data_IF_371852724939
#
_entry.id   IF_371852724939
#
_cell.length_a   1.000
_cell.length_b   1.000
_cell.length_c   1.000
_cell.angle_alpha   90.00
_cell.angle_beta   90.00
_cell.angle_gamma   90.00
#
_symmetry.space_group_name_H-M   'P 1'
#
loop_
_entity.id
_entity.type
_entity.pdbx_description
1 polymer ?
#
# COMPACT_ATOMS: atom_id res chain seq x y z
N UNK A 1 65.35 -17.16 -44.59
CA UNK A 1 66.42 -17.19 -43.44
C UNK A 1 65.14 -17.42 -42.31
N UNK A 2 64.68 -18.52 -41.92
CA UNK A 2 65.36 -19.10 -40.46
C UNK A 2 65.88 -18.10 -39.18
N UNK A 3 65.14 -18.34 -37.49
CA UNK A 3 65.12 -19.44 -37.53
C UNK A 3 64.26 -19.40 -35.91
N UNK A 4 63.37 -20.42 -35.11
CA UNK A 4 62.21 -20.72 -34.29
C UNK A 4 63.51 -20.54 -32.59
N UNK A 5 63.22 -20.17 -31.98
CA UNK A 5 62.90 -20.61 -30.74
C UNK A 5 62.64 -19.56 -29.69
N UNK A 6 61.21 -20.04 -28.61
CA UNK A 6 61.15 -21.48 -27.65
C UNK A 6 61.69 -21.31 -26.53
N UNK A 7 60.23 -20.73 -25.45
CA UNK A 7 60.18 -21.35 -23.99
C UNK A 7 60.69 -20.31 -23.05
N UNK A 8 60.44 -19.75 -22.07
CA UNK A 8 60.31 -19.49 -20.69
C UNK A 8 59.28 -19.29 -19.80
N UNK A 9 58.43 -20.08 -18.71
CA UNK A 9 57.48 -20.17 -17.88
C UNK A 9 57.09 -19.04 -16.83
N UNK A 10 55.70 -18.98 -17.02
CA UNK A 10 55.30 -18.46 -15.38
C UNK A 10 55.37 -17.46 -14.30
N UNK A 11 54.37 -16.11 -14.33
CA UNK A 11 54.56 -16.44 -12.60
C UNK A 11 52.47 -15.50 -13.05
N UNK A 12 52.07 -16.32 -12.13
CA UNK A 12 50.77 -15.88 -11.79
C UNK A 12 50.70 -14.97 -10.51
N UNK A 13 50.24 -13.29 -10.17
CA UNK A 13 49.97 -12.97 -9.15
C UNK A 13 49.54 -11.45 -9.54
N UNK A 14 49.19 -11.29 -8.44
CA UNK A 14 47.87 -11.20 -7.54
C UNK A 14 47.29 -10.12 -7.49
N UNK A 15 45.46 -10.14 -7.03
CA UNK A 15 44.74 -8.98 -6.83
C UNK A 15 45.25 -8.33 -5.57
N UNK A 16 45.58 -7.26 -5.52
CA UNK A 16 46.06 -6.32 -4.13
C UNK A 16 44.35 -6.27 -3.74
N UNK A 17 44.63 -7.17 -2.70
CA UNK A 17 43.48 -7.00 -1.64
C UNK A 17 43.45 -5.62 -0.70
N UNK A 18 42.94 -4.54 -1.34
CA UNK A 18 43.50 -3.34 0.04
C UNK A 18 43.05 -3.64 1.33
N UNK A 19 43.97 -2.94 1.83
CA UNK A 19 43.62 -3.41 2.84
C UNK A 19 42.63 -2.81 3.99
N UNK A 20 41.89 -3.86 4.36
CA UNK A 20 40.51 -2.95 5.55
C UNK A 20 41.13 -2.65 6.44
N UNK A 21 40.60 -1.33 6.97
CA UNK A 21 41.72 -0.58 8.06
C UNK A 21 41.05 -0.91 9.66
N UNK A 22 41.29 -1.59 10.26
CA UNK A 22 41.82 -1.97 11.54
C UNK A 22 39.98 -1.72 12.40
N UNK A 23 39.38 -2.88 12.13
CA UNK A 23 38.49 -2.92 13.26
C UNK A 23 38.68 -3.66 14.21
N UNK A 24 39.29 -3.66 15.69
CA UNK A 24 39.83 -4.45 16.24
C UNK A 24 39.23 -6.24 16.61
N UNK A 25 39.87 -7.51 16.26
CA UNK A 25 39.20 -8.54 16.16
C UNK A 25 39.20 -9.30 17.45
N UNK A 26 37.66 -9.07 18.03
CA UNK A 26 37.04 -9.60 19.40
C UNK A 26 37.81 -10.99 19.18
N UNK A 27 38.07 -11.67 20.22
CA UNK A 27 38.21 -13.13 20.31
C UNK A 27 36.77 -13.75 20.31
N UNK A 28 37.01 -14.49 19.10
CA UNK A 28 35.55 -15.14 19.32
C UNK A 28 34.71 -15.04 17.83
N UNK A 29 34.94 -13.86 17.25
CA UNK A 29 34.62 -13.28 15.80
C UNK A 29 35.13 -14.43 14.81
N UNK A 30 34.20 -15.13 14.58
CA UNK A 30 34.61 -16.07 13.35
C UNK A 30 34.07 -14.93 11.99
N UNK A 31 34.72 -14.47 11.05
CA UNK A 31 34.15 -13.99 10.19
C UNK A 31 32.60 -14.00 9.57
N UNK A 32 32.31 -12.96 10.10
CA UNK A 32 30.93 -13.29 9.69
C UNK A 32 30.51 -13.54 8.02
N UNK A 33 29.89 -14.58 7.96
CA UNK A 33 29.50 -14.91 6.51
C UNK A 33 28.95 -13.77 5.41
N UNK A 34 29.28 -13.47 4.10
CA UNK A 34 28.89 -12.35 3.74
C UNK A 34 27.47 -12.52 3.48
N UNK A 35 26.39 -11.81 4.16
CA UNK A 35 25.13 -11.80 3.66
C UNK A 35 24.49 -11.82 2.38
N UNK A 36 23.42 -12.89 1.72
CA UNK A 36 23.13 -12.94 1.13
C UNK A 36 22.44 -11.38 0.22
N UNK A 37 22.63 -11.22 -1.33
CA UNK A 37 21.88 -9.92 -1.20
C UNK A 37 20.87 -9.71 -1.66
N UNK A 38 20.46 -8.57 -0.63
CA UNK A 38 18.25 -7.93 -0.24
C UNK A 38 17.80 -8.34 -1.82
N UNK A 39 16.89 -8.56 -1.98
CA UNK A 39 16.05 -8.17 -3.35
C UNK A 39 14.93 -7.35 -2.96
N UNK A 40 15.01 -6.11 -3.80
CA UNK A 40 14.42 -5.18 -3.69
C UNK A 40 13.50 -5.07 -4.07
N UNK A 41 12.22 -4.73 -3.52
CA UNK A 41 11.01 -4.75 -3.97
C UNK A 41 9.85 -3.16 -3.96
N UNK A 42 8.83 -3.00 -4.60
CA UNK A 42 8.03 -2.12 -4.29
C UNK A 42 6.75 -2.31 -4.23
N UNK A 43 5.84 -1.75 -2.96
CA UNK A 43 4.30 -2.21 -2.93
C UNK A 43 4.32 -0.15 -3.11
N UNK A 44 3.19 -0.19 -4.03
CA UNK A 44 2.40 1.25 -4.21
C UNK A 44 0.68 0.75 -3.87
N UNK A 45 0.62 1.61 -2.89
CA UNK A 45 -0.81 1.89 -2.35
C UNK A 45 -1.57 3.09 -3.11
N UNK A 46 -3.02 2.74 -4.02
CA UNK A 46 -3.62 3.52 -4.76
C UNK A 46 -4.94 3.41 -4.16
N UNK A 47 -5.44 4.52 -3.64
CA UNK A 47 -6.89 4.93 -2.90
C UNK A 47 -7.13 5.63 -2.73
N UNK A 48 -8.63 5.69 -2.24
CA UNK A 48 -8.92 7.36 -1.32
C UNK A 48 -8.66 7.30 0.07
N UNK A 49 -9.51 8.19 0.82
CA UNK A 49 -9.01 9.01 2.29
C UNK A 49 -9.00 7.72 3.59
N UNK A 50 -9.70 6.50 2.87
CA UNK A 50 -9.14 4.89 3.78
C UNK A 50 -8.16 4.40 3.62
N UNK A 51 -7.13 4.92 2.96
CA UNK A 51 -6.35 4.34 2.01
C UNK A 51 -5.13 5.54 2.61
N UNK A 52 -5.24 7.05 2.25
CA UNK A 52 -4.35 8.09 2.59
C UNK A 52 -3.47 7.90 4.19
N UNK A 53 -2.31 8.92 3.51
CA UNK A 53 -1.89 9.10 4.98
C UNK A 53 -3.03 10.02 6.07
N UNK A 54 -2.47 9.58 7.31
CA UNK A 54 -3.26 10.46 8.43
C UNK A 54 -5.02 9.47 8.79
N UNK A 55 -5.30 9.91 7.58
CA UNK A 55 -6.73 9.04 7.43
C UNK A 55 -6.99 7.82 7.38
N UNK A 56 -5.98 7.31 6.57
CA UNK A 56 -6.52 5.77 6.21
C UNK A 56 -5.29 4.44 6.55
N UNK A 57 -5.30 3.31 6.57
CA UNK A 57 -4.43 2.83 6.94
C UNK A 57 -3.62 2.56 6.50
N UNK A 58 -3.09 2.80 5.17
CA UNK A 58 -1.88 2.68 4.20
C UNK A 58 -0.73 3.42 5.23
N UNK A 59 -0.25 3.77 6.00
CA UNK A 59 0.55 4.68 6.25
C UNK A 59 0.94 3.71 7.44
N UNK A 60 0.00 3.01 8.49
CA UNK A 60 0.61 2.10 9.68
C UNK A 60 1.01 0.71 8.80
N UNK A 61 0.22 0.36 7.28
CA UNK A 61 0.80 -0.68 6.84
C UNK A 61 2.37 -0.46 5.98
N UNK A 62 2.73 0.51 5.49
CA UNK A 62 3.71 1.08 5.28
C UNK A 62 4.72 1.05 6.41
N UNK A 63 4.75 1.59 7.50
CA UNK A 63 5.54 1.81 8.82
C UNK A 63 5.65 0.47 9.46
N UNK A 64 4.58 -0.55 9.97
CA UNK A 64 4.41 -1.54 10.70
C UNK A 64 5.18 -3.07 10.06
N UNK A 65 4.52 -2.97 8.60
CA UNK A 65 4.02 -4.85 8.13
C UNK A 65 4.89 -4.62 7.05
N UNK A 66 5.81 -3.64 6.51
CA UNK A 66 6.66 -3.94 5.49
C UNK A 66 7.99 -4.20 5.64
N UNK A 67 8.85 -4.89 5.33
CA UNK A 67 10.51 -5.11 5.62
C UNK A 67 11.28 -3.96 4.47
N UNK A 68 12.32 -3.51 5.49
CA UNK A 68 13.28 -2.58 5.56
C UNK A 68 13.38 -2.33 3.89
N UNK A 69 13.45 -3.63 3.26
CA UNK A 69 14.17 -3.90 1.86
C UNK A 69 12.91 -3.79 0.58
N UNK A 70 11.94 -3.57 1.42
CA UNK A 70 10.64 -3.09 0.26
C UNK A 70 10.11 -1.77 0.42
N UNK A 71 10.52 -0.77 -0.69
CA UNK A 71 9.60 0.18 -0.82
C UNK A 71 8.33 0.39 -0.66
N UNK A 72 7.95 1.33 0.64
CA UNK A 72 6.35 1.50 0.58
C UNK A 72 5.64 2.77 -0.13
N UNK A 73 5.11 3.07 -1.05
CA UNK A 73 4.92 4.46 -1.73
C UNK A 73 3.19 4.76 -1.59
N UNK A 74 3.08 5.48 -0.69
CA UNK A 74 1.42 5.25 -0.32
C UNK A 74 1.14 6.81 -1.63
N UNK A 75 0.32 6.28 -2.58
CA UNK A 75 -0.50 7.60 -3.71
C UNK A 75 -1.54 7.62 -3.15
N UNK A 76 -2.09 7.36 -2.33
CA UNK A 76 -3.94 7.43 -1.84
C UNK A 76 -3.88 8.63 -1.86
N UNK A 77 -5.40 9.40 -2.47
CA UNK A 77 -5.54 10.21 -2.41
C UNK A 77 -7.30 10.54 -1.47
N UNK A 78 -7.19 11.62 -0.53
CA UNK A 78 -8.65 11.52 0.48
C UNK A 78 -9.68 13.11 -0.71
N UNK A 79 -10.86 11.68 -0.45
CA UNK A 79 -12.14 12.21 -1.16
C UNK A 79 -12.00 11.95 -3.00
N UNK A 80 -11.21 11.57 -3.24
CA UNK A 80 -11.27 10.20 -4.87
C UNK A 80 -11.67 9.02 -4.46
N UNK A 81 -12.72 9.01 -6.13
CA UNK A 81 -13.68 8.11 -6.48
C UNK A 81 -12.36 7.25 -7.58
N UNK A 82 -12.42 5.97 -7.71
CA UNK A 82 -11.99 5.46 -9.04
C UNK A 82 -12.11 6.16 -10.25
N UNK A 83 -13.24 6.93 -10.79
CA UNK A 83 -13.01 7.87 -11.81
C UNK A 83 -12.31 9.04 -11.39
N UNK A 84 -12.43 9.89 -10.23
CA UNK A 84 -12.24 11.15 -10.28
C UNK A 84 -10.20 11.29 -10.18
N UNK A 85 -9.84 10.02 -9.82
CA UNK A 85 -8.31 9.62 -9.71
C UNK A 85 -7.74 9.18 -10.22
N UNK A 86 -8.86 8.87 -11.35
CA UNK A 86 -7.97 8.85 -13.02
C UNK A 86 -8.38 10.28 -13.74
N UNK A 87 -8.91 10.94 -13.48
CA UNK A 87 -9.19 12.43 -14.04
C UNK A 87 -8.44 13.52 -13.63
N UNK A 88 -7.60 13.41 -12.58
CA UNK A 88 -7.38 14.29 -12.20
C UNK A 88 -5.67 14.19 -12.40
N UNK A 89 -5.11 13.39 -13.17
CA UNK A 89 -3.71 12.70 -13.41
C UNK A 89 -3.25 11.96 -11.88
N UNK A 90 -3.64 11.25 -10.91
CA UNK A 90 -3.07 10.93 -9.90
C UNK A 90 -2.56 9.65 -10.25
N UNK A 91 -3.14 9.26 -11.24
CA UNK A 91 -3.18 7.54 -11.91
C UNK A 91 -2.36 7.71 -12.34
N UNK A 92 -1.88 8.94 -13.21
CA UNK A 92 -0.72 8.83 -14.03
C UNK A 92 0.35 8.83 -13.02
N UNK A 93 0.69 9.10 -12.29
CA UNK A 93 1.53 9.82 -11.30
C UNK A 93 2.23 8.12 -10.85
N UNK A 94 0.69 7.08 -10.54
CA UNK A 94 0.88 5.73 -9.93
C UNK A 94 1.29 4.91 -11.36
N UNK A 95 1.23 5.44 -12.40
CA UNK A 95 1.52 4.07 -13.41
C UNK A 95 2.98 4.56 -13.42
N UNK A 96 3.78 6.37 -13.44
CA UNK A 96 4.87 7.01 -13.62
C UNK A 96 5.69 5.65 -12.48
N UNK A 97 4.77 5.90 -10.98
CA UNK A 97 5.70 5.15 -10.25
C UNK A 97 6.62 3.83 -10.17
N UNK A 98 4.85 3.10 -11.32
CA UNK A 98 5.43 1.32 -11.17
C UNK A 98 6.41 1.41 -12.07
N UNK A 99 6.73 2.27 -13.04
CA UNK A 99 7.54 2.38 -14.24
C UNK A 99 9.04 2.49 -13.88
N UNK A 100 9.32 2.50 -12.90
CA UNK A 100 10.77 3.19 -11.53
C UNK A 100 11.40 1.43 -11.94
N UNK A 101 12.89 1.58 -12.67
CA UNK A 101 13.32 0.75 -12.43
C UNK A 101 14.35 0.14 -11.67
N UNK A 102 14.96 -1.02 -11.46
CA UNK A 102 15.77 -1.69 -9.85
C UNK A 102 15.14 -2.38 -8.85
N UNK A 103 13.79 -2.68 -9.02
CA UNK A 103 12.82 -3.05 -8.32
C UNK A 103 12.93 -4.94 -8.86
N UNK A 104 12.73 -6.44 -8.27
CA UNK A 104 12.32 -7.41 -8.41
C UNK A 104 10.93 -7.55 -9.10
N UNK A 105 10.23 -7.01 -8.25
CA UNK A 105 8.40 -6.91 -8.09
C UNK A 105 8.18 -5.61 -8.07
N UNK A 106 7.19 -5.19 -8.70
CA UNK A 106 5.98 -3.50 -8.04
C UNK A 106 4.78 -4.29 -8.28
N UNK A 107 4.71 -4.20 -7.12
CA UNK A 107 3.15 -4.84 -6.88
C UNK A 107 2.01 -3.40 -6.57
N UNK A 108 1.16 -3.25 -6.66
CA UNK A 108 -0.23 -2.05 -6.61
C UNK A 108 -1.45 -2.59 -6.45
N UNK A 109 -1.36 -2.04 -4.80
CA UNK A 109 -2.72 -2.50 -3.85
C UNK A 109 -3.76 -1.32 -4.40
N UNK A 110 -4.72 -1.49 -5.25
CA UNK A 110 -6.08 -0.40 -5.83
C UNK A 110 -7.03 -0.94 -4.93
N UNK A 111 -7.61 0.52 -3.83
CA UNK A 111 -8.46 0.39 -3.15
C UNK A 111 -9.64 2.08 -3.49
N UNK A 112 -11.00 1.53 -3.76
CA UNK A 112 -12.01 2.93 -4.42
C UNK A 112 -13.09 1.91 -3.57
N UNK A 113 -14.33 2.81 -3.90
CA UNK A 113 -16.15 3.06 -3.08
C UNK A 113 -16.15 3.74 -2.28
N UNK A 114 -15.22 4.50 -1.11
CA UNK A 114 -16.30 5.04 -0.49
C UNK A 114 -17.00 6.41 -1.00
N UNK A 115 -16.10 6.99 -1.78
CA UNK A 115 -16.87 7.95 -3.10
C UNK A 115 -17.48 8.07 -3.91
N UNK A 116 -16.79 7.03 -4.45
CA UNK A 116 -17.96 6.15 -5.96
C UNK A 116 -19.53 5.93 -5.03
N UNK A 117 -20.05 5.38 -3.74
CA UNK A 117 -21.55 5.37 -3.73
C UNK A 117 -22.27 6.39 -3.12
N UNK A 118 -21.38 7.50 -3.33
CA UNK A 118 -21.86 8.91 -3.34
C UNK A 118 -22.90 9.39 -4.09
N UNK A 119 -23.76 8.69 -4.08
CA UNK A 119 -24.91 9.29 -5.34
C UNK A 119 -25.19 10.39 -5.50
N UNK A 120 -25.13 11.18 -6.68
CA UNK A 120 -25.68 13.09 -6.89
C UNK A 120 -24.17 13.92 -6.89
N UNK A 121 -23.81 13.37 -6.37
CA UNK A 121 -22.09 14.14 -6.23
C UNK A 121 -21.34 14.04 -7.56
N UNK A 122 -20.49 14.88 -7.91
CA UNK A 122 -19.35 14.93 -9.06
C UNK A 122 -18.37 13.79 -8.65
N UNK A 123 -18.00 13.20 -7.67
CA UNK A 123 -16.95 11.52 -7.50
C UNK A 123 -18.03 10.85 -7.72
N UNK A 124 -19.16 10.54 -7.26
CA UNK A 124 -20.32 9.59 -7.38
C UNK A 124 -19.58 8.47 -9.13
N UNK A 125 -19.57 7.32 -9.12
CA UNK A 125 -19.86 6.35 -10.66
C UNK A 125 -21.12 5.58 -10.47
N UNK A 126 -21.74 5.24 -11.45
CA UNK A 126 -22.18 4.06 -11.87
C UNK A 126 -21.75 2.76 -11.35
N UNK A 127 -22.14 2.28 -10.62
CA UNK A 127 -22.08 0.30 -9.72
C UNK A 127 -21.90 -0.29 -10.52
N UNK A 128 -22.99 -0.46 -11.76
CA UNK A 128 -23.20 -1.16 -12.50
C UNK A 128 -22.05 -1.21 -14.08
N UNK A 129 -22.13 0.13 -14.24
CA UNK A 129 -21.75 0.05 -15.86
C UNK A 129 -19.66 1.52 -15.47
N UNK A 130 -19.74 2.36 -14.39
CA UNK A 130 -18.60 2.60 -14.47
C UNK A 130 -17.57 2.67 -13.80
N UNK A 131 -18.15 1.86 -12.48
CA UNK A 131 -16.77 1.02 -10.92
C UNK A 131 -16.72 0.16 -11.41
N UNK A 132 -16.71 -0.83 -11.98
CA UNK A 132 -16.48 -2.31 -12.60
C UNK A 132 -15.16 -1.73 -13.71
N UNK A 133 -15.94 -0.89 -14.29
CA UNK A 133 -14.88 -1.08 -15.64
C UNK A 133 -13.92 0.16 -15.49
N UNK A 134 -14.09 0.87 -14.75
CA UNK A 134 -12.45 1.71 -13.45
C UNK A 134 -11.52 0.62 -13.11
N UNK A 135 -11.81 -0.26 -12.41
CA UNK A 135 -11.10 -1.37 -11.64
C UNK A 135 -10.69 -2.06 -13.13
N UNK A 136 -11.02 -2.62 -14.06
CA UNK A 136 -10.58 -3.14 -15.03
C UNK A 136 -9.41 -2.52 -15.65
N UNK A 137 -9.87 -1.20 -15.73
CA UNK A 137 -8.75 -0.23 -16.45
C UNK A 137 -7.89 -0.37 -15.48
N UNK A 138 -7.78 -0.25 -13.73
CA UNK A 138 -6.61 0.22 -13.51
C UNK A 138 -5.52 -1.39 -13.09
N UNK A 139 -6.53 -2.61 -13.56
CA UNK A 139 -5.80 -3.62 -13.86
C UNK A 139 -5.02 -3.39 -15.14
N UNK A 140 -5.93 -3.48 -16.16
CA UNK A 140 -4.73 -3.39 -17.33
C UNK A 140 -3.62 -2.89 -17.83
N UNK A 141 -3.89 -1.45 -17.11
CA UNK A 141 -2.77 -0.56 -16.88
C UNK A 141 -1.79 -0.95 -16.19
N UNK A 142 -1.87 -1.28 -15.18
CA UNK A 142 -0.61 -1.33 -14.22
C UNK A 142 -0.16 -2.92 -14.86
N UNK A 143 -0.93 -4.05 -15.09
CA UNK A 143 -0.21 -5.14 -15.77
C UNK A 143 0.98 -4.32 -17.29
N UNK A 144 -0.07 -3.08 -17.91
CA UNK A 144 0.91 -2.98 -19.16
C UNK A 144 2.08 -2.18 -18.45
N UNK A 145 2.53 -1.91 -17.06
CA UNK A 145 3.93 -1.29 -16.38
C UNK A 145 4.38 -2.56 -15.99
N UNK A 146 4.23 -3.73 -15.80
CA UNK A 146 5.16 -4.77 -15.44
C UNK A 146 4.42 -4.92 -14.29
N UNK A 147 3.69 -4.07 -13.60
CA UNK A 147 3.13 -4.44 -12.06
C UNK A 147 2.41 -5.42 -11.53
N UNK A 148 2.29 -6.22 -10.53
CA UNK A 148 1.09 -6.84 -10.57
C UNK A 148 0.37 -6.38 -9.30
N UNK A 149 -0.98 -6.26 -9.96
CA UNK A 149 -1.85 -5.09 -9.32
C UNK A 149 -2.71 -6.30 -8.15
N UNK A 150 -3.04 -5.88 -7.25
CA UNK A 150 -3.79 -6.28 -6.07
C UNK A 150 -5.23 -5.74 -5.72
N UNK A 151 -6.78 -6.36 -5.54
CA UNK A 151 -7.59 -6.04 -5.59
C UNK A 151 -7.73 -5.70 -4.30
N UNK A 152 -8.37 -4.32 -3.46
CA UNK A 152 -8.32 -4.25 -2.15
C UNK A 152 -10.29 -3.58 -1.79
N UNK A 153 -11.03 -5.07 -1.46
CA UNK A 153 -12.22 -4.27 -1.35
C UNK A 153 -12.28 -3.05 -0.54
N UNK A 154 -13.17 -1.76 -0.79
CA UNK A 154 -13.21 -0.69 0.50
C UNK A 154 -14.15 -1.14 2.19
N UNK A 155 -13.08 -1.13 2.83
CA UNK A 155 -13.47 -1.16 4.19
C UNK A 155 -15.17 -0.86 4.37
N UNK A 156 -15.69 -1.33 5.33
CA UNK A 156 -16.95 -0.89 6.05
C UNK A 156 -17.01 0.96 6.61
N UNK A 157 -18.02 1.23 6.63
CA UNK A 157 -17.63 2.25 7.60
C UNK A 157 -18.81 1.87 9.26
N UNK A 158 -18.59 2.61 9.52
CA UNK A 158 -18.89 2.44 11.35
C UNK A 158 -20.28 2.70 11.78
N UNK A 159 -20.97 2.31 10.40
CA UNK A 159 -22.53 2.83 10.55
C UNK A 159 -23.50 1.69 11.26
N UNK A 160 -23.96 1.73 11.91
CA UNK A 160 -24.96 0.81 12.53
C UNK A 160 -26.95 1.13 12.68
N UNK A 161 -27.46 0.22 12.22
CA UNK A 161 -28.89 0.14 12.31
C UNK A 161 -29.38 -0.71 13.70
N UNK A 162 -29.87 -0.78 14.46
CA UNK A 162 -30.45 -1.55 15.59
C UNK A 162 -29.49 -2.02 16.13
N UNK A 163 -28.71 -1.46 16.33
CA UNK A 163 -27.10 -2.49 17.13
C UNK A 163 -26.45 -3.32 16.28
N UNK A 164 -26.95 -3.30 14.80
CA UNK A 164 -25.95 -4.26 13.64
C UNK A 164 -25.85 -3.25 12.65
N UNK A 165 -24.92 -4.15 12.29
CA UNK A 165 -23.10 -3.01 11.24
C UNK A 165 -24.39 -2.98 10.42
N UNK A 166 -24.25 -1.95 9.29
CA UNK A 166 -25.34 -1.61 8.39
C UNK A 166 -23.67 -1.71 6.84
N UNK A 167 -23.93 -2.48 6.42
CA UNK A 167 -22.35 -2.54 5.90
C UNK A 167 -23.01 -1.35 4.34
N UNK A 168 -23.31 -0.56 4.07
CA UNK A 168 -23.22 -0.15 2.75
C UNK A 168 -22.64 -0.06 1.35
N UNK A 169 -21.11 -0.64 2.06
CA UNK A 169 -20.64 -0.78 0.90
C UNK A 169 -20.54 -2.15 0.00
N UNK A 170 -21.05 -3.39 0.46
CA UNK A 170 -21.07 -4.42 0.55
C UNK A 170 -21.48 -4.87 -1.40
N UNK A 171 -21.87 -3.61 -1.91
CA UNK A 171 -22.26 -3.73 -3.62
C UNK A 171 -20.90 -3.55 -3.80
N UNK A 172 -20.76 -2.93 -3.46
CA UNK A 172 -19.20 -1.84 -4.16
C UNK A 172 -18.08 -3.19 -4.37
N UNK A 173 -18.05 -3.64 -2.81
CA UNK A 173 -17.27 -5.04 -2.75
C UNK A 173 -17.17 -6.30 -3.07
N UNK A 174 -18.96 -6.58 -3.71
CA UNK A 174 -19.23 -7.11 -4.59
C UNK A 174 -18.90 -7.53 -6.14
N UNK A 175 -18.98 -5.96 -6.73
CA UNK A 175 -18.17 -5.60 -7.91
C UNK A 175 -16.39 -5.95 -7.88
N UNK A 176 -16.07 -5.18 -6.85
CA UNK A 176 -14.77 -5.34 -7.26
C UNK A 176 -14.39 -6.87 -6.85
N UNK A 177 -14.73 -7.98 -6.07
CA UNK A 177 -14.80 -9.28 -5.85
C UNK A 177 -14.80 -10.10 -7.32
N UNK A 178 -15.93 -9.16 -7.59
CA UNK A 178 -16.43 -10.30 -9.57
C UNK A 178 -15.28 -9.69 -10.28
N UNK A 179 -14.94 -8.47 -10.29
CA UNK A 179 -14.09 -8.22 -11.34
C UNK A 179 -12.74 -8.94 -11.19
N UNK A 180 -12.06 -8.90 -9.50
CA UNK A 180 -10.78 -9.74 -9.20
C UNK A 180 -10.82 -11.00 -9.80
N UNK A 181 -11.92 -11.95 -9.81
CA UNK A 181 -11.97 -12.87 -10.20
C UNK A 181 -12.08 -13.23 -11.87
N UNK A 182 -12.83 -12.42 -12.48
CA UNK A 182 -12.66 -12.08 -14.08
C UNK A 182 -11.43 -11.57 -14.73
N UNK A 183 -10.75 -10.87 -14.05
CA UNK A 183 -9.50 -10.33 -14.57
C UNK A 183 -8.07 -11.46 -13.61
N UNK A 184 -8.46 -12.00 -12.74
CA UNK A 184 -7.62 -13.30 -12.17
C UNK A 184 -6.32 -12.44 -11.15
N UNK A 185 -7.02 -11.61 -10.31
CA UNK A 185 -6.34 -10.67 -9.65
C UNK A 185 -6.45 -11.15 -7.89
N UNK A 186 -5.08 -11.27 -8.00
CA UNK A 186 -5.62 -11.49 -6.29
C UNK A 186 -6.04 -10.07 -5.39
N UNK A 187 -6.90 -10.91 -4.62
CA UNK A 187 -7.58 -9.93 -4.02
C UNK A 187 -7.72 -9.77 -2.57
N UNK A 188 -7.81 -8.98 -1.66
CA UNK A 188 -7.57 -8.68 -0.36
C UNK A 188 -9.20 -8.27 0.22
N UNK A 189 -9.97 -9.42 0.35
CA UNK A 189 -11.15 -9.10 0.74
C UNK A 189 -11.40 -8.52 2.24
N UNK A 190 -10.91 -7.18 2.74
CA UNK A 190 -11.01 -6.22 3.34
C UNK A 190 -12.62 -5.18 3.95
N UNK A 191 -12.99 -5.63 2.90
CA UNK A 191 -15.09 -5.39 3.47
C UNK A 191 -15.54 -5.96 4.44
N UNK A 192 -15.30 -7.80 3.97
CA UNK A 192 -15.51 -8.71 4.82
C UNK A 192 -14.78 -8.61 6.52
N UNK A 193 -13.56 -8.23 6.13
CA UNK A 193 -12.71 -8.73 7.35
C UNK A 193 -13.29 -7.52 7.90
N UNK A 194 -13.19 -6.50 7.83
CA UNK A 194 -13.20 -4.86 9.08
C UNK A 194 -14.92 -5.26 9.04
N UNK A 195 -15.70 -5.94 8.11
CA UNK A 195 -16.82 -6.06 8.85
C UNK A 195 -17.20 -6.79 10.18
N UNK A 196 -16.01 -8.26 9.78
CA UNK A 196 -16.20 -8.78 11.39
C UNK A 196 -15.57 -7.87 12.57
N UNK A 197 -14.33 -7.26 12.35
CA UNK A 197 -14.19 -6.33 13.31
C UNK A 197 -15.03 -5.80 14.16
N UNK A 198 -15.79 -4.79 12.91
CA UNK A 198 -16.36 -3.42 13.48
C UNK A 198 -17.63 -3.79 14.14
N UNK A 199 -18.56 -5.10 13.62
CA UNK A 199 -19.41 -6.14 14.55
C UNK A 199 -19.23 -6.68 15.71
N UNK A 200 -17.84 -6.95 15.78
CA UNK A 200 -17.42 -7.68 17.34
C UNK A 200 -16.79 -6.22 18.52
N UNK A 201 -16.96 -4.92 17.66
CA UNK A 201 -16.81 -4.28 18.44
C UNK A 201 -18.20 -3.49 19.07
N UNK A 202 -19.27 -3.65 18.17
CA UNK A 202 -20.60 -2.92 18.48
C UNK A 202 -20.39 -1.20 18.23
N UNK A 203 -21.33 -1.04 18.10
CA UNK A 203 -21.61 0.48 18.42
C UNK A 203 -20.98 1.58 18.54
N UNK A 204 -20.73 1.01 20.11
CA UNK A 204 -19.88 2.11 21.27
C UNK A 204 -18.55 1.75 20.95
N UNK A 205 -17.92 0.27 20.96
CA UNK A 205 -16.52 -0.22 20.56
C UNK A 205 -15.93 0.26 19.33
N UNK A 206 -16.88 0.41 18.30
CA UNK A 206 -16.16 0.73 16.82
C UNK A 206 -15.93 2.28 16.95
N UNK A 207 -15.71 3.32 17.92
CA UNK A 207 -15.34 4.79 18.03
C UNK A 207 -13.88 4.73 18.16
N UNK A 208 -13.60 3.48 18.87
CA UNK A 208 -12.06 3.41 18.91
C UNK A 208 -11.18 3.44 17.90
N UNK A 209 -11.62 2.82 16.86
CA UNK A 209 -11.33 3.19 15.43
C UNK A 209 -11.18 4.78 14.72
N UNK A 210 -12.02 5.37 15.30
CA UNK A 210 -12.08 6.72 14.60
C UNK A 210 -10.65 7.79 14.66
N UNK A 211 -10.52 8.31 14.06
CA UNK A 211 -9.72 9.89 13.60
C UNK A 211 -9.68 10.45 15.05
N UNK A 212 -10.79 11.17 15.36
CA UNK A 212 -11.04 11.73 16.46
C UNK A 212 -12.85 10.72 17.29
N UNK A 213 -12.34 11.30 18.52
CA UNK A 213 -13.85 10.57 19.60
C UNK A 213 -14.73 11.67 19.34
N UNK A 214 -16.07 11.40 19.61
CA UNK A 214 -17.05 12.22 19.51
C UNK A 214 -16.97 13.67 20.19
N UNK A 215 -16.44 14.46 19.62
CA UNK A 215 -16.58 16.03 20.29
C UNK A 215 -14.84 16.14 20.34
N UNK A 216 -14.33 15.37 20.54
CA UNK A 216 -12.67 15.99 20.14
C UNK A 216 -12.09 16.75 19.33
N UNK A 217 -10.98 18.07 19.73
CA UNK A 217 -10.45 18.71 18.64
C UNK A 217 -9.29 18.79 18.68
N UNK A 218 -8.75 18.84 17.71
CA UNK A 218 -6.76 19.28 17.49
C UNK A 218 -6.55 20.61 18.42
N UNK A 219 -6.06 20.49 19.30
CA UNK A 219 -5.59 21.67 19.89
C UNK A 219 -4.52 22.68 19.38
N UNK A 220 -3.21 21.87 18.53
CA UNK A 220 -2.30 22.68 17.20
C UNK A 220 -2.72 23.19 16.57
N UNK A 221 -2.85 24.95 16.53
CA UNK A 221 -3.13 25.99 15.30
C UNK A 221 -2.22 25.03 14.14
N UNK A 222 -3.19 25.37 12.59
CA UNK A 222 -2.03 25.13 11.75
C UNK A 222 -1.10 25.78 11.25
N UNK A 223 0.00 25.47 11.03
CA UNK A 223 1.33 25.93 10.64
C UNK A 223 1.04 26.76 9.51
N UNK A 224 1.04 28.24 9.92
CA UNK A 224 0.62 29.34 9.11
C UNK A 224 2.29 29.61 8.49
N UNK A 225 2.86 29.08 7.26
CA UNK A 225 3.64 29.71 6.46
C UNK A 225 2.70 30.50 5.14
N UNK A 226 4.12 31.51 5.36
CA UNK A 226 3.59 32.54 4.08
C UNK A 226 3.95 31.95 2.57
N UNK A 227 4.53 30.86 2.55
CA UNK A 227 5.36 30.67 1.16
C UNK A 227 4.04 29.49 0.48
N UNK A 228 4.22 30.07 -0.88
CA UNK A 228 3.22 29.74 -2.08
C UNK A 228 3.99 28.83 -2.39
N UNK A 229 3.15 27.50 -2.45
CA UNK A 229 2.94 26.53 -3.27
C UNK A 229 2.00 25.04 -2.51
N UNK A 230 2.29 23.85 -3.46
CA UNK A 230 1.06 22.82 -3.05
C UNK A 230 1.62 22.49 -1.99
N UNK A 231 0.84 22.89 -0.44
CA UNK A 231 0.90 22.05 0.94
C UNK A 231 -0.30 20.19 0.67
N UNK A 232 0.32 19.64 1.28
CA UNK A 232 -0.78 18.72 1.75
C UNK A 232 -1.44 19.14 3.10
N UNK A 233 -2.88 19.80 2.37
CA UNK A 233 -3.63 19.58 3.24
C UNK A 233 -4.65 18.71 4.10
N UNK A 234 -4.83 18.80 4.94
CA UNK A 234 -5.64 17.38 5.77
C UNK A 234 -6.41 18.31 6.85
N UNK A 235 -7.49 17.54 7.23
CA UNK A 235 -8.41 17.93 8.46
C UNK A 235 -9.03 17.28 8.95
N UNK A 236 -8.94 16.12 10.29
CA UNK A 236 -9.11 15.37 11.05
C UNK A 236 -10.52 15.53 11.26
N UNK A 237 -11.29 14.34 11.22
CA UNK A 237 -12.62 14.83 11.18
C UNK A 237 -13.35 13.56 12.32
N UNK A 238 -14.16 14.22 12.69
CA UNK A 238 -15.07 12.81 13.60
C UNK A 238 -16.03 11.82 13.17
N UNK A 239 -15.75 11.27 12.21
CA UNK A 239 -16.90 10.20 11.18
C UNK A 239 -17.03 8.92 11.21
N UNK A 240 -17.52 8.34 10.82
CA UNK A 240 -17.83 6.91 10.73
C UNK A 240 -16.77 6.06 9.71
N UNK A 241 -16.01 6.73 9.00
CA UNK A 241 -14.97 6.40 7.63
C UNK A 241 -13.76 6.19 7.99
N UNK A 242 -12.78 7.37 8.50
CA UNK A 242 -11.85 7.86 8.83
C UNK A 242 -11.41 7.62 9.82
N UNK A 243 -10.01 6.59 9.98
CA UNK A 243 -9.23 6.04 10.19
C UNK A 243 -8.60 6.65 11.91
N UNK A 244 -8.30 6.79 13.34
CA UNK A 244 -7.12 7.23 13.90
C UNK A 244 -5.98 6.24 13.76
N UNK A 245 -5.08 6.44 14.60
CA UNK A 245 -3.72 5.66 14.90
C UNK A 245 -3.88 4.22 15.21
N UNK A 246 -5.08 4.03 16.12
CA UNK A 246 -5.52 2.88 16.53
C UNK A 246 -6.24 2.02 15.98
N UNK A 247 -7.20 2.59 15.18
CA UNK A 247 -7.70 2.32 13.78
C UNK A 247 -7.58 1.80 12.48
N UNK A 248 -5.93 2.95 12.32
CA UNK A 248 -5.25 2.07 10.61
C UNK A 248 -4.52 1.46 10.92
N UNK A 249 -3.81 0.82 12.49
CA UNK A 249 -2.99 -0.05 12.95
C UNK A 249 -3.57 -1.13 12.84
N UNK A 250 -5.05 -1.50 13.48
CA UNK A 250 -5.64 -2.65 13.51
C UNK A 250 -5.99 -2.88 12.04
N UNK A 251 -6.51 -2.17 11.20
CA UNK A 251 -6.43 -2.55 9.57
C UNK A 251 -5.31 -2.69 8.58
N UNK A 252 -4.12 -2.12 9.29
CA UNK A 252 -3.15 -2.51 8.35
C UNK A 252 -2.54 -4.02 8.88
N UNK A 253 -3.01 -4.47 10.48
CA UNK A 253 -2.83 -5.85 10.54
C UNK A 253 -3.49 -6.53 9.39
N UNK A 254 -4.94 -6.91 9.87
CA UNK A 254 -5.86 -7.21 8.60
C UNK A 254 -5.63 -6.93 7.08
N UNK A 255 -4.94 -6.13 7.08
CA UNK A 255 -4.40 -5.84 5.44
C UNK A 255 -3.35 -6.88 4.89
N UNK A 256 -2.20 -6.54 6.02
CA UNK A 256 -0.80 -7.56 6.02
C UNK A 256 -1.23 -8.83 5.99
N UNK A 257 -2.00 -9.42 7.25
CA UNK A 257 -2.38 -11.02 6.95
C UNK A 257 -2.80 -11.25 5.68
N UNK A 258 -3.90 -10.87 5.50
CA UNK A 258 -4.40 -11.32 3.79
C UNK A 258 -4.03 -11.46 2.75
N UNK A 259 -3.07 -9.91 2.62
CA UNK A 259 -2.61 -10.05 1.54
C UNK A 259 -1.10 -10.81 1.76
N UNK A 260 -0.35 -11.38 2.87
CA UNK A 260 0.66 -12.62 2.90
C UNK A 260 -0.39 -14.12 2.21
N UNK A 261 -1.97 -13.94 2.36
CA UNK A 261 -2.49 -15.03 1.91
C UNK A 261 -2.80 -15.00 0.73
N UNK A 262 -3.25 -13.86 -0.01
CA UNK A 262 -3.46 -13.76 -1.44
C UNK A 262 -2.46 -13.78 -2.34
N UNK A 263 -0.88 -13.21 -1.93
CA UNK A 263 0.02 -12.98 -2.49
C UNK A 263 1.15 -13.64 -1.64
N UNK A 264 1.70 -14.86 -1.83
CA UNK A 264 2.16 -15.58 -1.00
C UNK A 264 3.53 -15.48 -1.33
N UNK A 265 4.09 -14.82 -2.41
CA UNK A 265 5.33 -14.40 -2.50
C UNK A 265 5.91 -12.86 -1.83
N UNK A 266 4.53 -12.17 -1.24
CA UNK A 266 4.79 -11.14 -0.50
C UNK A 266 4.95 -11.51 1.37
N UNK A 267 4.50 -12.80 1.47
CA UNK A 267 4.64 -13.21 2.72
C UNK A 267 5.97 -13.51 3.66
N UNK A 268 7.24 -13.31 2.92
CA UNK A 268 8.56 -13.38 3.60
C UNK A 268 9.05 -11.73 3.77
N UNK A 269 8.14 -10.77 2.90
CA UNK A 269 8.63 -9.64 3.26
C UNK A 269 7.54 -8.38 3.95
N UNK A 270 6.30 -9.25 4.08
CA UNK A 270 5.47 -8.60 4.80
C UNK A 270 5.29 -9.32 6.46
N UNK A 271 4.88 -8.84 7.38
CA UNK A 271 5.05 -8.89 8.90
C UNK A 271 3.35 -8.94 9.22
N UNK A 272 2.47 -9.98 9.30
CA UNK A 272 1.03 -10.10 9.63
C UNK A 272 1.28 -9.15 10.72
#
# INVERSE_FOLDING_TARGET
>A
MAAIALFGAGASAARTVEKDRGNPIIPGDTPRARAAPLTMRKIILVGDSTVAPVSGWGGAFCAYHVAAHVACVNLARGGRSSRSYREEGSWDAALAEMAVPGYAATYVLIQFGHNDQNHGMKVWTDIDTEYPENLRQFVREARSRGAIPVLVTPMVRRLFKDGTLDNILAAWAGKMLAVANEMQVPVVDLNHASATLVSALGPNGASSLAQLHPGEKLLTPPITTEEAGPRYHFELRDDPTHLGDSGARKIAVIVAHNLAIAVPELSRVIAP
#
